data_IF_641120211882
#
_entry.id   IF_641120211882
#
_cell.length_a   1.000
_cell.length_b   1.000
_cell.length_c   1.000
_cell.angle_alpha   90.00
_cell.angle_beta   90.00
_cell.angle_gamma   90.00
#
_symmetry.space_group_name_H-M   'P 1'
#
loop_
_entity.id
_entity.type
_entity.pdbx_description
1 polymer ?
#
# COMPACT_ATOMS: atom_id res chain seq x y z
N UNK A 1 10.43 4.36 19.59
CA UNK A 1 9.14 5.00 19.76
C UNK A 1 7.87 4.75 19.18
N UNK A 2 6.54 4.34 20.13
CA UNK A 2 5.53 4.09 19.83
C UNK A 2 4.59 4.52 19.67
N UNK A 3 4.11 4.70 18.92
CA UNK A 3 3.45 5.63 17.89
C UNK A 3 1.84 4.96 18.19
N UNK A 4 0.68 5.69 18.86
CA UNK A 4 -0.53 5.48 19.43
C UNK A 4 -1.27 6.13 17.81
N UNK A 5 -1.46 4.97 17.25
CA UNK A 5 -2.34 5.68 15.94
C UNK A 5 -3.57 5.60 16.43
N UNK A 6 -4.19 6.56 16.82
CA UNK A 6 -5.45 7.05 16.95
C UNK A 6 -6.82 7.76 15.94
N UNK A 7 -7.76 7.84 15.63
CA UNK A 7 -8.56 8.56 14.72
C UNK A 7 -8.32 10.17 15.43
N UNK A 8 -7.78 10.07 16.35
CA UNK A 8 -7.58 11.51 17.15
C UNK A 8 -5.87 11.98 16.86
N UNK A 9 -5.25 11.24 16.52
CA UNK A 9 -3.94 11.94 16.23
C UNK A 9 -3.21 11.96 14.44
N UNK A 10 -3.77 13.01 14.05
CA UNK A 10 -3.57 13.41 12.83
C UNK A 10 -2.31 13.26 12.29
N UNK A 11 -1.82 13.12 11.43
CA UNK A 11 -0.23 13.20 10.51
C UNK A 11 -0.50 14.55 9.82
N UNK A 12 0.75 15.32 9.68
CA UNK A 12 0.89 16.44 8.63
C UNK A 12 1.61 15.65 7.54
N UNK A 13 1.94 15.58 6.43
CA UNK A 13 1.67 15.00 5.11
C UNK A 13 2.57 16.42 4.26
N UNK A 14 3.98 16.67 3.76
CA UNK A 14 4.45 17.95 3.14
C UNK A 14 4.67 17.05 1.86
N UNK A 15 4.61 17.09 0.91
CA UNK A 15 4.95 17.02 -0.32
C UNK A 15 5.92 17.89 -0.45
N UNK A 16 7.01 17.50 -0.65
CA UNK A 16 8.53 18.45 -0.98
C UNK A 16 8.23 19.35 -2.13
N UNK A 17 7.64 19.16 -2.94
CA UNK A 17 7.08 19.78 -4.28
C UNK A 17 6.39 20.99 -4.42
N UNK A 18 5.72 20.83 -3.40
CA UNK A 18 4.32 21.74 -3.38
C UNK A 18 3.99 23.05 -2.49
N UNK A 19 4.80 22.78 -1.07
CA UNK A 19 5.02 23.87 0.15
C UNK A 19 3.70 23.48 0.63
N UNK A 20 2.79 23.06 0.17
CA UNK A 20 1.40 22.74 0.83
C UNK A 20 1.61 21.64 2.14
N UNK A 21 0.70 21.80 2.85
CA UNK A 21 0.36 20.79 4.31
C UNK A 21 -0.69 20.06 4.21
N UNK A 22 -0.93 18.50 4.08
CA UNK A 22 -2.29 17.78 4.26
C UNK A 22 -2.20 17.44 5.27
N UNK A 23 -3.26 17.20 5.62
CA UNK A 23 -3.38 16.62 7.15
C UNK A 23 -4.31 15.19 6.76
N UNK A 24 -3.55 14.43 7.30
CA UNK A 24 -4.12 12.68 7.15
C UNK A 24 -4.86 12.39 8.79
N UNK A 25 -5.35 11.39 8.64
CA UNK A 25 -5.93 10.62 10.10
C UNK A 25 -6.05 8.71 9.56
N UNK A 26 -5.46 8.30 10.59
CA UNK A 26 -5.90 6.73 10.56
C UNK A 26 -7.34 7.04 10.63
N UNK A 27 -7.52 5.75 9.94
CA UNK A 27 -9.23 4.98 9.46
C UNK A 27 -9.28 4.21 10.52
N UNK A 28 -10.60 4.09 11.17
CA UNK A 28 -11.22 3.20 11.74
C UNK A 28 -11.17 1.99 11.21
N UNK A 29 -11.90 0.97 11.85
CA UNK A 29 -12.54 -0.28 11.43
C UNK A 29 -13.07 -0.54 10.36
N UNK A 30 -14.25 0.36 10.45
CA UNK A 30 -15.41 0.69 9.59
C UNK A 30 -14.61 1.47 8.27
N UNK A 31 -13.85 2.13 8.18
CA UNK A 31 -13.96 2.87 7.37
C UNK A 31 -12.52 2.45 6.04
N UNK A 32 -11.94 1.78 6.95
CA UNK A 32 -10.70 0.49 6.14
C UNK A 32 -11.39 -0.22 5.24
N UNK A 33 -12.47 -1.10 6.23
CA UNK A 33 -13.61 -2.27 5.26
C UNK A 33 -14.11 -1.16 4.19
N UNK A 34 -14.83 -0.10 4.27
CA UNK A 34 -15.21 0.54 3.23
C UNK A 34 -14.35 1.06 2.16
N UNK A 35 -12.98 1.46 2.16
CA UNK A 35 -12.09 1.73 1.39
C UNK A 35 -11.75 0.42 0.49
N UNK A 36 -11.62 -0.58 1.25
CA UNK A 36 -10.69 -1.84 0.56
C UNK A 36 -12.38 -2.17 -0.46
N UNK A 37 -13.60 -2.25 0.49
CA UNK A 37 -14.58 -2.73 -0.39
C UNK A 37 -14.71 -1.61 -2.36
N UNK A 38 -14.39 -0.50 -1.85
CA UNK A 38 -15.00 0.79 -2.94
C UNK A 38 -13.28 0.20 -4.12
N UNK A 39 -11.96 0.01 -3.25
CA UNK A 39 -10.75 -0.06 -3.92
C UNK A 39 -11.01 -1.48 -4.73
N UNK A 40 -11.21 -2.61 -4.15
CA UNK A 40 -12.61 -3.99 -5.03
C UNK A 40 -13.35 -3.37 -6.03
N UNK A 41 -14.11 -2.50 -5.86
CA UNK A 41 -15.44 -2.19 -6.70
C UNK A 41 -14.87 -1.40 -8.08
N UNK A 42 -13.61 -0.63 -7.51
CA UNK A 42 -13.44 0.65 -8.56
C UNK A 42 -12.01 -0.42 -9.48
N UNK A 43 -11.38 -0.83 -8.88
CA UNK A 43 -9.62 -1.67 -9.62
C UNK A 43 -9.74 -2.94 -10.09
N UNK A 44 -11.50 -3.81 -9.05
CA UNK A 44 -11.14 -5.46 -8.98
C UNK A 44 -10.19 -5.61 -7.80
N UNK A 45 -10.75 -6.99 -7.57
CA UNK A 45 -9.85 -7.43 -6.28
C UNK A 45 -8.04 -8.03 -7.23
N UNK A 46 -7.52 -7.44 -6.21
CA UNK A 46 -5.41 -7.22 -6.39
C UNK A 46 -5.39 -8.99 -6.86
N UNK A 47 -4.64 -9.08 -7.55
CA UNK A 47 -4.24 -9.99 -8.04
C UNK A 47 -2.73 -10.44 -6.39
N UNK A 48 -2.84 -11.64 -6.21
CA UNK A 48 -2.07 -12.43 -5.09
C UNK A 48 -0.99 -12.22 -6.36
N UNK A 49 0.23 -11.84 -5.43
CA UNK A 49 1.58 -12.48 -5.59
C UNK A 49 2.25 -13.78 -5.98
N UNK A 50 1.14 -15.07 -5.72
CA UNK A 50 1.08 -16.13 -5.79
C UNK A 50 1.08 -16.61 -7.13
N UNK A 51 -0.59 -16.10 -7.09
CA UNK A 51 -1.36 -16.21 -8.65
C UNK A 51 -0.38 -15.02 -10.14
N UNK A 52 -0.15 -14.20 -9.30
CA UNK A 52 0.79 -13.93 -10.73
C UNK A 52 2.18 -14.65 -11.08
N UNK A 53 2.65 -14.99 -10.05
CA UNK A 53 4.10 -15.84 -10.57
C UNK A 53 3.46 -17.39 -11.10
N UNK A 54 2.05 -17.70 -10.65
CA UNK A 54 1.84 -19.11 -11.23
C UNK A 54 1.28 -18.63 -13.06
N UNK A 55 0.77 -17.35 -13.18
CA UNK A 55 0.07 -17.26 -14.55
C UNK A 55 1.12 -17.08 -15.37
N UNK A 56 2.10 -15.83 -15.14
CA UNK A 56 3.57 -16.19 -15.58
C UNK A 56 4.17 -17.34 -15.79
N UNK A 57 4.20 -18.42 -15.41
CA UNK A 57 4.99 -19.62 -15.38
C UNK A 57 4.51 -20.46 -16.38
N UNK A 58 2.63 -19.95 -16.10
CA UNK A 58 1.91 -21.10 -17.03
C UNK A 58 2.26 -20.24 -18.86
N UNK A 59 2.59 -18.82 -18.61
CA UNK A 59 2.58 -18.16 -20.13
C UNK A 59 3.77 -18.47 -20.37
N UNK A 60 4.72 -18.60 -19.61
CA UNK A 60 5.98 -19.02 -20.44
C UNK A 60 6.42 -20.02 -21.11
N UNK A 61 5.15 -21.47 -20.04
CA UNK A 61 4.98 -22.88 -20.66
C UNK A 61 4.65 -22.85 -22.26
N UNK A 62 3.39 -21.72 -22.59
CA UNK A 62 3.00 -22.04 -23.81
C UNK A 62 3.76 -21.02 -24.71
N UNK A 63 4.47 -20.03 -24.39
CA UNK A 63 5.21 -18.97 -25.68
C UNK A 63 6.73 -19.60 -25.60
N UNK A 64 7.79 -20.48 -25.05
CA UNK A 64 8.51 -20.45 -24.75
C UNK A 64 9.00 -21.82 -24.06
N UNK A 65 8.64 -23.03 -24.52
CA UNK A 65 8.43 -24.46 -24.05
C UNK A 65 10.14 -25.20 -24.23
N UNK A 66 10.70 -24.37 -25.32
CA UNK A 66 12.26 -24.94 -25.42
C UNK A 66 13.44 -25.27 -24.64
N UNK A 67 12.92 -22.79 -23.91
CA UNK A 67 13.79 -22.55 -23.14
C UNK A 67 12.97 -22.20 -21.81
N UNK A 68 12.14 -22.82 -21.44
CA UNK A 68 11.39 -22.32 -20.47
C UNK A 68 11.72 -23.07 -19.09
N UNK A 69 12.80 -23.91 -19.02
CA UNK A 69 13.90 -24.18 -18.00
C UNK A 69 14.58 -22.50 -17.42
N UNK A 70 15.19 -22.30 -18.16
CA UNK A 70 16.37 -21.60 -17.94
C UNK A 70 15.64 -20.13 -17.91
N UNK A 71 14.35 -19.71 -18.68
CA UNK A 71 13.86 -18.61 -17.98
C UNK A 71 13.18 -19.15 -16.60
N UNK A 72 12.63 -19.76 -16.10
CA UNK A 72 12.02 -19.94 -14.54
C UNK A 72 13.21 -20.72 -14.11
N UNK A 73 14.48 -20.44 -14.17
CA UNK A 73 14.97 -20.40 -13.16
C UNK A 73 16.07 -18.58 -13.08
N UNK A 74 15.56 -17.97 -13.90
CA UNK A 74 15.87 -16.39 -13.96
C UNK A 74 14.82 -16.00 -12.94
N UNK A 75 13.47 -16.76 -12.86
CA UNK A 75 12.37 -16.21 -11.60
C UNK A 75 12.61 -16.35 -10.39
N UNK A 76 13.32 -17.56 -10.89
CA UNK A 76 13.44 -17.90 -9.31
C UNK A 76 14.75 -17.58 -8.62
N UNK A 77 15.72 -17.53 -8.71
CA UNK A 77 16.64 -16.25 -8.76
C UNK A 77 15.84 -15.22 -8.20
N UNK A 78 15.45 -14.55 -9.15
CA UNK A 78 15.05 -12.87 -8.69
C UNK A 78 13.92 -13.14 -7.53
N UNK A 79 13.29 -14.56 -7.42
CA UNK A 79 12.32 -14.24 -6.01
C UNK A 79 13.01 -14.95 -4.98
N UNK A 80 14.25 -15.23 -5.33
CA UNK A 80 15.52 -15.91 -3.77
C UNK A 80 16.11 -14.37 -3.43
N UNK A 81 16.31 -13.61 -4.02
CA UNK A 81 17.12 -12.21 -3.97
C UNK A 81 15.99 -11.12 -3.46
N UNK A 82 14.54 -10.91 -3.14
CA UNK A 82 13.48 -10.42 -3.03
C UNK A 82 13.84 -9.40 -1.64
N UNK A 83 14.27 -8.12 -1.85
CA UNK A 83 14.53 -7.57 -0.87
C UNK A 83 15.90 -7.42 -0.74
N UNK A 84 16.50 -7.41 -1.36
CA UNK A 84 18.62 -7.46 -1.63
C UNK A 84 18.38 -6.08 -1.92
N UNK A 85 20.11 -5.42 -1.76
CA UNK A 85 20.45 -4.50 -1.75
C UNK A 85 20.73 -4.37 -3.55
N UNK A 86 20.32 -3.05 -3.59
CA UNK A 86 20.39 -2.34 -5.09
C UNK A 86 21.53 -2.60 -5.63
N UNK A 87 22.21 -3.52 -6.23
CA UNK A 87 23.48 -3.65 -6.66
C UNK A 87 23.49 -3.68 -8.43
N UNK A 88 24.50 -3.78 -9.49
CA UNK A 88 24.28 -3.66 -10.49
C UNK A 88 24.05 -5.25 -10.84
N UNK A 89 24.21 -6.33 -10.23
CA UNK A 89 23.72 -7.57 -10.57
C UNK A 89 22.14 -7.77 -10.27
N UNK A 90 21.57 -7.40 -9.01
CA UNK A 90 20.26 -7.19 -9.30
C UNK A 90 19.35 -6.32 -10.34
N UNK A 91 19.93 -4.82 -10.58
CA UNK A 91 19.59 -4.33 -11.72
C UNK A 91 19.91 -5.40 -12.84
N UNK A 92 20.94 -6.01 -13.06
CA UNK A 92 20.66 -6.80 -14.61
C UNK A 92 19.62 -7.62 -14.38
N UNK A 93 19.26 -8.65 -13.28
CA UNK A 93 18.63 -9.49 -13.06
C UNK A 93 16.83 -8.78 -13.22
N UNK A 94 16.90 -7.73 -12.65
CA UNK A 94 15.76 -7.11 -12.61
C UNK A 94 15.64 -6.81 -14.03
N UNK A 95 16.21 -6.21 -14.81
CA UNK A 95 16.08 -6.64 -16.13
C UNK A 95 16.02 -7.24 -17.35
N UNK A 96 16.57 -8.75 -16.49
CA UNK A 96 16.11 -9.63 -17.24
C UNK A 96 15.19 -10.21 -16.98
N UNK A 97 14.42 -10.34 -15.85
CA UNK A 97 12.84 -10.34 -15.68
C UNK A 97 11.75 -9.68 -16.37
N UNK A 98 12.28 -8.11 -16.27
CA UNK A 98 11.61 -7.55 -17.33
C UNK A 98 10.99 -7.51 -18.61
N UNK A 99 12.42 -8.30 -19.17
CA UNK A 99 12.26 -9.25 -20.57
C UNK A 99 11.42 -10.32 -20.35
N UNK A 100 11.18 -10.87 -19.86
CA UNK A 100 10.54 -12.29 -19.44
C UNK A 100 9.03 -11.61 -19.41
N UNK A 101 8.81 -10.80 -18.33
CA UNK A 101 7.58 -10.38 -18.03
C UNK A 101 6.73 -9.53 -19.55
N UNK A 102 7.94 -8.85 -20.40
CA UNK A 102 7.05 -8.42 -21.44
C UNK A 102 6.82 -9.53 -22.74
N UNK A 103 7.81 -10.34 -22.43
CA UNK A 103 7.08 -11.59 -23.69
C UNK A 103 5.84 -12.44 -23.02
N UNK A 104 5.88 -12.76 -21.45
CA UNK A 104 4.37 -13.02 -20.81
C UNK A 104 3.24 -12.31 -21.16
N UNK A 105 3.62 -11.48 -21.46
CA UNK A 105 2.78 -10.23 -21.53
C UNK A 105 1.28 -10.65 -23.09
N UNK A 106 2.11 -11.21 -23.91
CA UNK A 106 1.42 -11.61 -25.23
C UNK A 106 0.47 -13.04 -24.74
N UNK A 107 0.95 -13.32 -23.62
CA UNK A 107 -0.62 -14.53 -23.34
C UNK A 107 -1.54 -13.56 -22.62
N UNK A 108 -2.73 -13.70 -23.26
CA UNK A 108 -4.10 -12.91 -22.78
C UNK A 108 -4.10 -13.36 -21.06
N UNK A 109 -4.41 -14.28 -20.52
CA UNK A 109 -4.55 -14.21 -19.32
C UNK A 109 -3.61 -13.76 -18.31
N UNK A 110 -2.42 -13.56 -18.10
CA UNK A 110 -1.11 -12.95 -17.62
C UNK A 110 -1.27 -11.69 -18.33
N UNK A 111 -1.70 -10.89 -19.21
CA UNK A 111 -1.90 -9.43 -19.05
C UNK A 111 -3.01 -9.25 -18.58
N UNK A 112 -4.10 -9.61 -18.66
CA UNK A 112 -4.93 -9.05 -18.02
C UNK A 112 -5.00 -9.02 -16.37
N UNK A 113 -4.41 -10.50 -15.86
CA UNK A 113 -3.81 -10.02 -14.42
C UNK A 113 -2.81 -9.05 -13.99
N UNK A 114 -2.09 -8.92 -14.72
CA UNK A 114 -1.33 -7.42 -14.46
C UNK A 114 -2.02 -6.34 -15.07
N UNK A 115 -2.37 -6.62 -15.90
CA UNK A 115 -2.99 -5.15 -15.84
C UNK A 115 -4.76 -4.76 -14.77
N UNK A 116 -4.97 -5.62 -14.07
CA UNK A 116 -5.90 -5.71 -12.70
C UNK A 116 -5.19 -5.57 -11.83
N UNK A 117 -3.57 -5.59 -11.41
CA UNK A 117 -3.19 -5.36 -10.53
C UNK A 117 -2.27 -3.82 -10.73
N UNK A 118 -1.76 -3.35 -12.11
CA UNK A 118 -1.50 -2.11 -12.10
C UNK A 118 -2.87 -0.77 -11.47
N UNK A 119 -3.52 -1.24 -12.23
CA UNK A 119 -5.52 -0.67 -11.88
C UNK A 119 -5.27 -0.56 -10.15
N UNK A 120 -5.23 -1.40 -9.45
CA UNK A 120 -5.26 -1.34 -8.33
C UNK A 120 -4.58 -0.59 -7.30
N UNK A 121 -2.76 -0.79 -7.99
CA UNK A 121 -1.67 0.31 -7.39
C UNK A 121 -2.17 1.16 -7.94
N UNK A 122 -2.22 1.61 -9.03
CA UNK A 122 -2.90 3.37 -9.32
C UNK A 122 -3.75 4.22 -8.96
N UNK A 123 -4.87 3.08 -8.31
CA UNK A 123 -6.55 3.42 -7.98
C UNK A 123 -6.16 3.67 -6.26
N UNK A 124 -5.08 3.30 -5.67
CA UNK A 124 -5.18 2.72 -4.10
C UNK A 124 -4.69 4.36 -3.73
N UNK A 125 -3.82 5.01 -4.45
CA UNK A 125 -3.84 6.62 -3.28
C UNK A 125 -4.88 7.46 -3.74
N UNK A 126 -5.51 7.70 -4.30
CA UNK A 126 -7.30 8.11 -4.84
C UNK A 126 -8.21 7.63 -3.83
N UNK A 127 -8.11 6.32 -3.43
CA UNK A 127 -9.32 5.88 -2.72
C UNK A 127 -9.19 5.75 -1.37
N UNK A 128 -7.21 5.81 -1.23
CA UNK A 128 -6.92 6.21 0.22
C UNK A 128 -6.69 7.37 0.82
N UNK A 129 -6.95 8.40 -0.13
CA UNK A 129 -7.19 10.10 0.19
C UNK A 129 -8.49 10.26 0.64
N UNK A 130 -9.43 9.55 -0.76
CA UNK A 130 -10.68 9.80 -0.11
C UNK A 130 -11.45 9.60 1.04
N UNK A 131 -10.73 8.46 1.61
CA UNK A 131 -11.11 7.98 3.05
C UNK A 131 -10.30 8.93 4.28
N UNK A 132 -9.25 8.47 4.09
CA UNK A 132 -7.83 9.49 5.07
C UNK A 132 -7.34 10.58 5.00
N UNK A 133 -7.93 12.03 4.37
CA UNK A 133 -7.55 13.15 4.06
C UNK A 133 -8.59 14.22 5.23
N UNK A 134 -8.01 14.45 5.66
CA UNK A 134 -8.44 15.35 6.67
C UNK A 134 -8.77 16.88 6.64
N UNK A 135 -8.10 17.31 6.11
CA UNK A 135 -7.90 19.10 5.60
C UNK A 135 -6.68 19.38 4.78
N UNK A 136 -6.10 20.53 4.28
CA UNK A 136 -5.02 21.25 3.77
C UNK A 136 -4.82 22.13 3.72
N UNK A 137 -3.70 22.88 3.64
CA UNK A 137 -3.15 24.51 3.61
C UNK A 137 -2.54 24.66 2.80
N UNK A 138 -2.27 25.79 2.21
CA UNK A 138 -1.24 25.80 1.19
C UNK A 138 -2.18 26.79 0.09
N UNK A 139 -1.65 27.30 -1.01
CA UNK A 139 -2.39 28.46 -2.38
C UNK A 139 -2.76 27.53 -2.79
N UNK A 140 -3.70 27.95 -4.10
CA UNK A 140 -3.96 27.00 -5.39
C UNK A 140 -5.17 26.11 -5.26
N UNK A 141 -5.25 25.45 -4.41
CA UNK A 141 -6.46 24.31 -3.66
C UNK A 141 -7.76 24.92 -3.06
N UNK A 142 -9.21 24.33 -3.65
CA UNK A 142 -10.19 24.33 -3.24
C UNK A 142 -10.57 24.92 -1.55
N UNK A 143 -11.45 25.11 -1.08
CA UNK A 143 -11.73 24.94 0.08
C UNK A 143 -12.02 23.56 0.29
N UNK A 144 -11.33 23.11 1.77
CA UNK A 144 -11.46 21.76 2.13
C UNK A 144 -13.04 21.81 2.42
N UNK A 145 -13.39 20.42 2.00
CA UNK A 145 -14.82 19.79 3.06
C UNK A 145 -14.81 18.11 2.82
N UNK A 146 -15.55 17.71 3.53
CA UNK A 146 -15.67 16.36 3.29
C UNK A 146 -17.49 16.13 3.24
N UNK A 147 -17.83 15.11 2.76
CA UNK A 147 -19.40 14.66 2.13
C UNK A 147 -19.40 13.76 2.78
N UNK A 148 -20.31 13.30 4.03
CA UNK A 148 -20.98 12.05 4.38
C UNK A 148 -19.02 11.17 4.73
N UNK A 149 -18.44 11.84 5.23
CA UNK A 149 -17.15 11.20 5.75
C UNK A 149 -16.15 10.94 4.53
N UNK A 150 -15.99 11.33 3.60
CA UNK A 150 -15.40 11.47 2.55
C UNK A 150 -14.74 12.16 1.83
N UNK A 151 -13.70 12.44 1.13
CA UNK A 151 -13.39 13.95 0.15
C UNK A 151 -14.25 13.06 -1.29
N UNK A 152 -14.62 14.62 -1.92
CA UNK A 152 -15.30 14.28 -2.64
C UNK A 152 -14.38 14.85 -3.91
N UNK A 153 -14.90 13.69 -5.15
CA UNK A 153 -14.00 13.76 -6.32
C UNK A 153 -13.41 14.86 -6.98
N UNK A 154 -14.40 15.74 -7.38
CA UNK A 154 -13.42 17.63 -7.78
C UNK A 154 -12.82 17.78 -6.72
N UNK A 155 -12.80 17.86 -5.32
CA UNK A 155 -11.50 18.15 -4.86
C UNK A 155 -9.95 17.47 -4.45
N UNK A 156 -10.38 15.96 -5.11
CA UNK A 156 -9.27 15.23 -5.21
C UNK A 156 -8.55 15.35 -6.41
N UNK A 157 -10.03 15.53 -7.17
CA UNK A 157 -9.04 15.96 -9.04
C UNK A 157 -7.98 17.06 -9.17
N UNK A 158 -8.63 18.35 -7.94
CA UNK A 158 -7.68 19.07 -7.57
C UNK A 158 -6.64 19.30 -7.22
N UNK A 159 -6.25 18.17 -6.41
CA UNK A 159 -4.22 18.24 -5.92
C UNK A 159 -3.76 17.61 -6.98
N UNK A 160 -2.65 17.84 -7.42
CA UNK A 160 -1.57 17.71 -8.16
C UNK A 160 -1.44 16.26 -8.13
N UNK A 161 -1.49 15.36 -9.62
CA UNK A 161 -1.23 13.96 -9.37
C UNK A 161 0.22 13.14 -8.49
N UNK A 162 1.05 13.78 -8.44
CA UNK A 162 2.07 13.78 -7.59
C UNK A 162 2.13 13.62 -6.23
N UNK A 163 1.06 14.97 -5.62
CA UNK A 163 0.65 15.18 -4.06
C UNK A 163 -0.35 14.29 -3.76
N UNK A 164 -1.26 13.93 -4.59
CA UNK A 164 -2.00 13.15 -4.63
C UNK A 164 -1.50 11.42 -4.33
N UNK A 165 -0.20 11.26 -4.96
CA UNK A 165 -0.13 9.74 -4.94
C UNK A 165 0.82 10.07 -3.78
N UNK A 166 1.69 10.77 -2.97
CA UNK A 166 2.67 10.90 -2.05
C UNK A 166 1.74 10.40 -0.72
N UNK A 167 0.16 11.26 -0.94
CA UNK A 167 -0.94 11.68 0.60
C UNK A 167 -1.28 10.48 0.36
N UNK A 168 -1.96 9.80 -0.56
CA UNK A 168 -2.46 8.57 -0.33
C UNK A 168 -1.87 7.37 -0.36
N UNK A 169 -0.49 7.21 -0.63
CA UNK A 169 0.23 6.78 -0.07
C UNK A 169 0.21 6.39 1.30
N UNK A 170 0.50 7.72 2.10
CA UNK A 170 0.67 8.22 3.49
C UNK A 170 -0.46 7.68 4.28
N UNK A 171 -1.43 7.85 4.03
CA UNK A 171 -3.10 7.73 4.11
C UNK A 171 -3.14 5.85 4.40
N UNK A 172 -2.54 5.22 3.30
CA UNK A 172 -2.46 3.96 2.85
C UNK A 172 -1.66 2.97 4.10
N UNK A 173 -0.70 3.53 4.48
CA UNK A 173 0.58 2.92 5.32
C UNK A 173 -0.06 3.55 6.72
N UNK A 174 -0.42 4.52 6.84
CA UNK A 174 -1.10 5.28 8.27
C UNK A 174 -2.54 4.09 8.72
N UNK A 175 -3.04 3.34 7.32
CA UNK A 175 -4.18 2.35 8.02
C UNK A 175 -3.92 1.21 8.21
N UNK A 176 -2.64 0.73 7.83
CA UNK A 176 -1.96 -0.46 7.75
C UNK A 176 -0.99 -0.66 8.92
N UNK A 177 -1.86 -0.64 9.86
CA UNK A 177 -0.95 -0.87 11.47
C UNK A 177 0.05 -2.41 11.12
N UNK A 178 1.64 -2.26 11.41
CA UNK A 178 2.22 -3.81 11.00
C UNK A 178 1.86 -4.82 12.04
N UNK A 179 2.12 -6.02 12.04
CA UNK A 179 1.82 -7.05 12.74
C UNK A 179 2.61 -7.13 14.18
N UNK A 180 4.10 -6.44 13.78
CA UNK A 180 4.82 -5.71 14.91
C UNK A 180 4.47 -4.87 15.77
N UNK A 181 3.47 -4.04 15.16
CA UNK A 181 3.10 -2.81 15.98
C UNK A 181 1.72 -3.15 17.08
N UNK A 182 0.99 -4.28 16.14
CA UNK A 182 0.07 -4.78 17.29
C UNK A 182 0.57 -5.75 18.32
N UNK A 183 1.66 -6.46 18.52
CA UNK A 183 2.33 -6.34 19.60
C UNK A 183 2.50 -5.62 20.90
N UNK A 184 2.66 -4.45 20.51
CA UNK A 184 2.77 -3.50 21.55
C UNK A 184 1.61 -2.55 21.70
N UNK A 185 0.46 -3.31 21.63
CA UNK A 185 -1.13 -2.96 22.20
C UNK A 185 -1.34 -3.88 23.04
N UNK A 186 -0.46 -4.57 23.77
CA UNK A 186 -1.18 -5.69 24.83
C UNK A 186 -1.29 -4.70 25.90
N UNK A 187 -2.06 -4.86 26.70
CA UNK A 187 -2.49 -3.79 27.85
C UNK A 187 -1.15 -3.48 28.63
N UNK A 188 -0.80 -2.83 29.36
CA UNK A 188 0.19 -2.55 30.37
C UNK A 188 -0.20 -3.68 30.90
N UNK A 189 0.70 -4.77 31.29
CA UNK A 189 0.80 -5.79 32.13
C UNK A 189 0.23 -5.07 33.74
N UNK A 190 -0.79 -5.25 34.44
CA UNK A 190 -1.29 -4.86 35.98
C UNK A 190 0.33 -5.28 36.48
N UNK A 191 1.13 -3.89 36.97
CA UNK A 191 2.27 -3.93 38.09
C UNK A 191 1.57 -4.60 39.16
N UNK A 192 2.18 -5.84 39.56
CA UNK A 192 1.74 -6.08 41.18
C UNK A 192 1.72 -4.94 42.30
N UNK A 193 0.38 -4.61 42.63
CA UNK A 193 0.14 -4.10 43.89
C UNK A 193 1.21 -4.36 44.91
N UNK A 194 1.78 -4.05 45.43
CA UNK A 194 2.91 -4.13 46.66
C UNK A 194 1.84 -3.65 47.52
N UNK A 195 1.13 -5.15 48.65
CA UNK A 195 0.40 -5.58 49.72
C UNK A 195 1.32 -4.13 50.79
N UNK A 196 0.99 -3.38 50.79
CA UNK A 196 0.83 -2.68 52.13
C UNK A 196 0.90 -3.86 53.58
N UNK A 197 1.39 -4.21 53.62
CA UNK A 197 1.31 -5.14 55.63
C UNK A 197 0.40 -3.87 56.45
N UNK A 198 -0.58 -4.44 57.06
CA UNK A 198 -1.68 -3.98 57.96
C UNK A 198 -0.50 -4.01 59.14
N UNK A 199 -0.85 -2.63 60.31
CA UNK A 199 -0.06 -3.15 61.64
C UNK A 199 -0.80 -4.08 62.31
N UNK A 200 -0.39 -4.90 63.31
CA UNK A 200 -1.02 -5.96 64.14
C UNK A 200 -1.16 -4.69 65.41
N UNK A 201 -2.21 -5.26 66.12
CA UNK A 201 -2.55 -5.06 67.33
C UNK A 201 -1.85 -5.62 68.53
#
# INVERSE_FOLDING_TARGET
MSVIISRRDPIEVAPESSGRVYTIAPLTFRERAAMKAELVREAGQPAFREQLLATRRAALQELAPDNLAELLAVLDEAEAINDAADTPETRALAAQVSVIDAAAMQVPAYAELVARNYRSVYLTPLVAARYGLRDWRGDGLPAFRRVRGMVPDELLDAIPPTELEEVGWAVWHAAHVSAVQEKNFAAPSPSPESQTPTPAG
#
